data_IF_846296385214
#
_entry.id   IF_846296385214
#
_cell.length_a   1.000
_cell.length_b   1.000
_cell.length_c   1.000
_cell.angle_alpha   90.00
_cell.angle_beta   90.00
_cell.angle_gamma   90.00
#
_symmetry.space_group_name_H-M   'P 1'
#
loop_
_entity.id
_entity.type
_entity.pdbx_description
1 polymer ?
#
# COMPACT_ATOMS: atom_id res chain seq x y z
N UNK A 1 19.44 64.04 24.99
CA UNK A 1 17.92 63.79 25.65
C UNK A 1 17.24 64.83 24.89
N UNK A 2 16.38 64.34 24.23
CA UNK A 2 14.97 65.31 23.61
C UNK A 2 13.89 64.18 23.35
N UNK A 3 13.02 64.82 24.59
CA UNK A 3 12.08 65.12 24.73
C UNK A 3 10.80 65.55 23.50
N UNK A 4 9.52 64.99 23.21
CA UNK A 4 8.19 64.87 23.34
C UNK A 4 7.53 64.22 22.63
N UNK A 5 6.17 64.35 23.12
CA UNK A 5 4.94 63.52 22.67
C UNK A 5 4.24 64.02 21.34
N UNK A 6 3.84 63.44 21.05
CA UNK A 6 2.01 62.46 20.36
C UNK A 6 1.08 63.80 19.30
N UNK A 7 -0.08 63.63 18.61
CA UNK A 7 -0.59 62.43 18.10
C UNK A 7 -0.75 62.63 16.80
N UNK A 8 -0.85 61.14 16.09
CA UNK A 8 -1.64 61.03 15.19
C UNK A 8 -2.22 62.16 13.79
N UNK A 9 -1.65 61.55 12.64
CA UNK A 9 -2.77 61.70 11.47
C UNK A 9 -2.57 61.21 10.13
N UNK A 10 -2.63 59.76 9.82
CA UNK A 10 -2.01 59.67 8.15
C UNK A 10 -3.21 59.29 7.33
N UNK A 11 -3.32 60.49 7.08
CA UNK A 11 -4.71 60.32 5.98
C UNK A 11 -4.35 59.78 4.69
N UNK A 12 -4.85 58.44 4.55
CA UNK A 12 -5.31 57.45 3.65
C UNK A 12 -6.20 57.96 2.67
N UNK A 13 -5.79 59.20 1.59
CA UNK A 13 -6.01 59.15 0.52
C UNK A 13 -6.81 57.76 0.12
N UNK A 14 -8.07 57.53 -0.59
CA UNK A 14 -8.55 56.65 -1.02
C UNK A 14 -8.87 57.22 -3.16
N UNK A 15 -7.73 56.56 -4.07
CA UNK A 15 -7.90 57.17 -4.68
C UNK A 15 -9.02 56.38 -5.58
N UNK A 16 -9.86 57.29 -6.13
CA UNK A 16 -11.12 56.95 -6.78
C UNK A 16 -11.30 56.77 -8.23
N UNK A 17 -9.79 55.56 -8.95
CA UNK A 17 -10.17 55.40 -10.35
C UNK A 17 -9.85 53.47 -10.46
N UNK A 18 -10.65 52.81 -10.11
CA UNK A 18 -10.95 51.48 -10.32
C UNK A 18 -12.08 51.59 -11.56
N UNK A 19 -11.12 52.25 -12.35
CA UNK A 19 -11.56 51.54 -13.78
C UNK A 19 -12.04 50.21 -13.90
N UNK A 20 -13.65 50.59 -14.12
CA UNK A 20 -14.38 49.35 -14.40
C UNK A 20 -13.73 48.59 -15.83
N UNK A 21 -13.03 47.76 -15.89
CA UNK A 21 -12.41 47.03 -17.36
C UNK A 21 -12.81 45.34 -16.66
N UNK A 22 -13.79 44.99 -16.50
CA UNK A 22 -13.58 43.86 -16.29
C UNK A 22 -13.46 43.03 -17.53
N UNK A 23 -12.32 42.02 -17.93
CA UNK A 23 -12.19 41.46 -18.94
C UNK A 23 -12.84 40.78 -19.42
N UNK A 24 -13.42 40.97 -20.57
CA UNK A 24 -14.54 40.10 -20.70
C UNK A 24 -13.97 38.46 -20.75
N UNK A 25 -13.88 37.77 -20.06
CA UNK A 25 -13.50 36.16 -19.98
C UNK A 25 -14.37 35.43 -21.10
N UNK A 26 -14.44 35.63 -22.29
CA UNK A 26 -15.25 35.28 -23.44
C UNK A 26 -15.02 33.74 -22.99
N UNK A 27 -16.40 33.21 -22.51
CA UNK A 27 -16.15 31.41 -22.11
C UNK A 27 -16.05 30.98 -23.83
N UNK A 28 -14.70 30.70 -23.82
CA UNK A 28 -14.52 29.79 -25.71
C UNK A 28 -14.98 28.63 -25.39
N UNK A 29 -15.95 28.16 -25.58
CA UNK A 29 -16.26 26.74 -25.66
C UNK A 29 -17.15 26.02 -24.92
N UNK A 30 -18.63 26.15 -24.85
CA UNK A 30 -19.71 24.77 -25.02
C UNK A 30 -18.72 23.48 -26.36
N UNK A 31 -17.39 23.28 -26.05
CA UNK A 31 -17.63 22.19 -26.90
C UNK A 31 -17.77 20.96 -26.36
N UNK A 32 -18.99 20.73 -26.16
CA UNK A 32 -19.79 19.42 -26.91
C UNK A 32 -18.67 18.33 -26.66
N UNK A 33 -18.63 18.30 -25.33
CA UNK A 33 -18.19 16.84 -24.56
C UNK A 33 -18.61 15.97 -25.03
N UNK A 34 -17.89 15.46 -26.28
CA UNK A 34 -18.34 14.61 -27.05
C UNK A 34 -18.74 13.01 -26.27
N UNK A 35 -19.66 12.47 -27.41
CA UNK A 35 -20.28 11.06 -26.62
C UNK A 35 -18.86 9.92 -26.36
N UNK A 36 -18.09 10.24 -25.85
CA UNK A 36 -17.67 9.18 -25.56
C UNK A 36 -18.02 8.09 -25.39
N UNK A 37 -18.24 7.31 -26.23
CA UNK A 37 -18.96 5.95 -26.00
C UNK A 37 -17.95 5.51 -25.10
N UNK A 38 -19.26 4.92 -23.74
CA UNK A 38 -18.32 3.75 -22.91
C UNK A 38 -18.16 2.61 -23.45
N UNK A 39 -17.09 2.77 -24.02
CA UNK A 39 -16.77 1.46 -24.55
C UNK A 39 -16.78 0.39 -23.17
N UNK A 40 -17.86 -0.58 -23.03
CA UNK A 40 -18.25 -1.83 -22.26
C UNK A 40 -16.54 -2.09 -21.47
N UNK A 41 -16.19 -1.59 -20.64
CA UNK A 41 -14.82 -1.92 -19.47
C UNK A 41 -15.34 -3.13 -19.18
N UNK A 42 -14.68 -4.07 -20.07
CA UNK A 42 -14.58 -5.78 -20.05
C UNK A 42 -14.04 -5.66 -18.77
N UNK A 43 -14.83 -6.20 -17.50
CA UNK A 43 -14.69 -6.66 -16.41
C UNK A 43 -13.66 -7.59 -16.21
N UNK A 44 -12.24 -7.38 -16.13
CA UNK A 44 -11.20 -8.08 -15.99
C UNK A 44 -11.58 -8.91 -15.03
N UNK A 45 -11.85 -9.91 -14.68
CA UNK A 45 -12.34 -10.89 -13.97
C UNK A 45 -10.91 -11.16 -13.67
N UNK A 46 -10.46 -10.37 -11.80
CA UNK A 46 -9.30 -10.30 -11.46
C UNK A 46 -8.83 -11.92 -11.30
N UNK A 47 -7.99 -12.40 -12.37
CA UNK A 47 -7.48 -14.12 -11.61
C UNK A 47 -7.08 -14.28 -10.26
N UNK A 48 -8.01 -14.47 -9.33
CA UNK A 48 -7.54 -13.86 -8.32
C UNK A 48 -6.24 -15.04 -7.80
N UNK A 49 -5.60 -15.02 -7.04
CA UNK A 49 -4.47 -16.07 -6.51
C UNK A 49 -5.62 -17.12 -5.54
N UNK A 50 -5.40 -17.90 -6.42
CA UNK A 50 -5.79 -19.23 -5.84
C UNK A 50 -5.11 -20.43 -4.91
N UNK A 51 -5.17 -20.21 -3.86
CA UNK A 51 -4.71 -20.57 -2.59
C UNK A 51 -5.33 -21.84 -2.11
N UNK A 52 -4.45 -22.61 -1.33
CA UNK A 52 -4.66 -24.09 -0.83
C UNK A 52 -4.37 -24.31 0.22
N UNK A 53 -4.76 -24.94 1.17
CA UNK A 53 -4.38 -25.01 3.00
C UNK A 53 -3.55 -26.36 2.83
N UNK A 54 -2.44 -26.79 2.73
CA UNK A 54 -2.24 -28.27 2.72
C UNK A 54 -2.11 -28.96 4.22
N UNK A 55 -2.13 -28.54 5.07
CA UNK A 55 -2.72 -28.72 6.60
C UNK A 55 -1.50 -28.89 7.06
N UNK A 56 -0.51 -28.32 7.13
CA UNK A 56 0.99 -28.83 7.58
C UNK A 56 1.28 -27.33 8.04
N UNK A 57 0.71 -26.40 7.78
CA UNK A 57 1.03 -25.53 8.38
C UNK A 57 1.60 -24.35 6.75
N UNK A 58 1.33 -25.01 5.77
CA UNK A 58 1.72 -24.15 4.54
C UNK A 58 0.62 -24.15 3.34
N UNK A 59 0.33 -23.04 2.98
CA UNK A 59 -0.26 -22.83 1.75
C UNK A 59 0.22 -22.85 0.10
N UNK A 60 -0.49 -23.50 -0.23
CA UNK A 60 0.10 -23.89 -1.96
C UNK A 60 -0.52 -22.79 -2.45
N UNK A 61 0.02 -21.94 -3.69
CA UNK A 61 -0.29 -20.92 -4.75
C UNK A 61 -0.19 -21.42 -5.86
N UNK A 62 -1.32 -21.93 -6.60
CA UNK A 62 -1.55 -22.36 -7.92
C UNK A 62 -0.77 -21.62 -9.03
N UNK A 63 -1.81 -20.34 -8.61
CA UNK A 63 -1.08 -19.64 -9.99
C UNK A 63 0.46 -18.93 -9.95
N UNK A 64 1.09 -19.19 -8.87
CA UNK A 64 2.17 -18.55 -8.62
C UNK A 64 3.45 -19.48 -9.04
N UNK A 65 2.56 -20.55 -8.50
CA UNK A 65 3.66 -22.01 -8.67
C UNK A 65 4.67 -22.37 -7.37
N UNK A 66 4.20 -21.48 -6.51
CA UNK A 66 4.50 -21.22 -5.12
C UNK A 66 4.13 -21.57 -3.79
N UNK A 67 4.52 -22.21 -2.41
CA UNK A 67 4.29 -22.07 -1.11
C UNK A 67 4.63 -21.34 -0.22
N UNK A 68 3.47 -20.72 0.29
CA UNK A 68 3.69 -20.04 1.46
C UNK A 68 3.69 -20.37 3.04
N UNK A 69 4.67 -20.05 4.09
CA UNK A 69 3.93 -20.66 5.39
C UNK A 69 3.17 -19.70 5.91
N UNK A 70 1.60 -20.87 6.34
CA UNK A 70 0.49 -20.18 7.13
C UNK A 70 0.52 -18.88 8.19
N UNK A 71 1.77 -18.80 8.65
CA UNK A 71 1.81 -18.05 9.62
C UNK A 71 3.16 -17.57 9.26
N UNK A 72 3.14 -15.80 9.39
CA UNK A 72 4.02 -14.75 9.95
C UNK A 72 5.01 -15.22 10.92
N UNK A 73 6.68 -14.60 10.74
CA UNK A 73 7.40 -14.71 11.45
C UNK A 73 7.00 -13.96 13.09
N UNK A 74 6.08 -13.02 12.40
CA UNK A 74 5.75 -11.93 13.90
C UNK A 74 5.05 -12.96 14.97
N UNK A 75 4.08 -13.84 14.48
CA UNK A 75 3.59 -14.93 15.51
C UNK A 75 4.56 -15.47 16.56
N UNK A 76 5.36 -16.18 15.46
CA UNK A 76 6.18 -16.72 16.23
C UNK A 76 7.66 -16.04 17.18
N UNK A 77 7.85 -14.42 16.99
CA UNK A 77 8.86 -13.55 18.02
C UNK A 77 8.14 -12.63 18.50
N UNK A 78 6.77 -12.27 18.41
CA UNK A 78 5.80 -11.75 18.80
C UNK A 78 6.23 -9.54 18.59
N UNK A 79 7.64 -10.01 17.72
CA UNK A 79 8.29 -8.96 17.00
C UNK A 79 8.57 -8.16 15.79
N UNK A 80 8.71 -7.33 14.93
CA UNK A 80 8.84 -7.64 13.76
C UNK A 80 10.93 -7.39 13.55
N UNK A 81 11.20 -8.61 12.74
CA UNK A 81 12.54 -8.82 12.33
C UNK A 81 12.98 -8.38 11.83
N UNK A 82 14.56 -7.79 11.56
CA UNK A 82 15.31 -7.13 10.73
C UNK A 82 15.32 -7.97 9.19
N UNK A 83 16.27 -7.19 8.23
CA UNK A 83 16.06 -7.95 7.01
C UNK A 83 16.96 -9.07 6.98
N UNK A 84 18.30 -8.99 7.77
CA UNK A 84 18.86 -10.30 8.30
C UNK A 84 18.56 -11.11 8.94
N UNK A 85 17.62 -10.87 9.80
CA UNK A 85 17.00 -11.97 10.42
C UNK A 85 15.94 -12.75 9.88
N UNK A 86 15.53 -12.14 9.00
CA UNK A 86 14.67 -13.02 7.87
C UNK A 86 15.41 -13.87 7.26
N UNK A 87 16.54 -13.35 6.99
CA UNK A 87 16.80 -14.54 6.09
C UNK A 87 17.37 -15.84 7.01
N UNK A 88 18.22 -15.54 7.65
CA UNK A 88 18.18 -16.23 9.23
C UNK A 88 17.35 -17.24 9.42
N UNK A 89 15.76 -16.74 9.38
CA UNK A 89 14.85 -17.23 9.49
C UNK A 89 14.82 -18.73 8.58
N UNK A 90 14.97 -17.72 7.39
CA UNK A 90 14.26 -18.89 6.57
C UNK A 90 15.68 -20.44 6.35
N UNK A 91 16.57 -19.68 6.45
CA UNK A 91 17.88 -20.93 6.80
C UNK A 91 17.47 -21.55 7.78
N UNK A 92 16.60 -21.20 9.50
CA UNK A 92 16.46 -21.89 10.12
C UNK A 92 15.43 -22.95 10.04
N UNK A 93 14.23 -22.46 8.88
CA UNK A 93 13.32 -23.17 8.77
C UNK A 93 13.82 -24.38 7.55
N UNK A 94 14.74 -23.96 6.80
CA UNK A 94 15.17 -24.90 6.09
C UNK A 94 16.39 -25.97 7.07
N UNK A 95 17.14 -25.83 8.06
CA UNK A 95 17.51 -26.71 8.87
C UNK A 95 16.70 -27.66 9.56
N UNK A 96 15.74 -26.93 10.07
CA UNK A 96 14.16 -27.68 10.55
C UNK A 96 13.62 -29.02 9.75
N UNK A 97 13.34 -28.26 8.25
CA UNK A 97 12.59 -28.98 7.21
C UNK A 97 10.74 -29.03 7.40
N UNK A 98 10.78 -27.66 7.63
CA UNK A 98 9.64 -27.34 8.00
C UNK A 98 8.44 -27.75 6.72
N UNK A 99 7.62 -28.28 7.60
CA UNK A 99 6.52 -29.30 6.37
C UNK A 99 7.03 -29.95 5.75
N UNK A 100 8.14 -30.52 5.81
CA UNK A 100 9.10 -31.34 5.19
C UNK A 100 9.82 -30.47 3.73
N UNK A 101 9.97 -29.32 3.66
CA UNK A 101 10.38 -29.21 2.53
C UNK A 101 11.90 -28.15 3.52
N UNK A 102 13.38 -27.72 2.38
CA UNK A 102 13.97 -27.30 2.79
C UNK A 102 15.04 -25.95 1.86
N UNK A 103 13.52 -25.38 1.02
CA UNK A 103 13.69 -24.53 -0.05
C UNK A 103 12.65 -23.05 0.40
N UNK A 104 12.95 -23.06 1.62
CA UNK A 104 12.75 -21.58 2.11
C UNK A 104 13.53 -20.94 1.85
N UNK A 105 12.71 -19.63 1.44
CA UNK A 105 13.60 -18.60 1.20
C UNK A 105 12.75 -17.01 1.45
N UNK A 106 13.35 -15.63 1.93
CA UNK A 106 12.33 -14.57 1.17
C UNK A 106 11.47 -14.86 -0.14
N UNK A 107 10.46 -13.85 -0.28
CA UNK A 107 9.86 -13.90 -1.63
C UNK A 107 10.18 -12.71 -2.23
N UNK A 108 10.40 -12.67 -3.77
CA UNK A 108 10.29 -11.36 -4.33
C UNK A 108 9.44 -10.50 -4.62
N UNK A 109 9.68 -9.13 -5.34
CA UNK A 109 8.48 -8.29 -5.02
C UNK A 109 7.34 -8.13 -5.90
N UNK A 110 7.84 -8.90 -6.65
CA UNK A 110 6.24 -9.64 -7.82
C UNK A 110 5.77 -10.88 -7.19
N UNK A 111 6.48 -11.68 -6.39
CA UNK A 111 5.76 -12.64 -5.87
C UNK A 111 5.39 -12.06 -4.34
N UNK A 112 5.65 -11.06 -3.69
CA UNK A 112 4.62 -10.83 -2.57
C UNK A 112 3.18 -9.99 -2.82
N UNK A 113 3.26 -9.06 -4.72
CA UNK A 113 2.56 -8.29 -5.49
C UNK A 113 1.09 -9.73 -5.59
N UNK A 114 1.89 -10.56 -5.59
CA UNK A 114 0.89 -11.77 -6.54
C UNK A 114 -0.37 -12.41 -5.34
N UNK A 115 0.58 -11.93 -4.00
CA UNK A 115 -0.38 -12.00 -2.30
C UNK A 115 -1.46 -11.74 -2.17
N UNK A 116 -1.48 -10.16 -3.15
CA UNK A 116 -2.71 -9.13 -2.91
C UNK A 116 -3.53 -9.47 -3.53
N UNK A 117 -4.65 -9.07 -3.43
CA UNK A 117 -6.51 -9.50 -3.57
C UNK A 117 -7.15 -8.48 -2.91
N UNK A 118 -7.45 -7.51 -4.09
CA UNK A 118 -8.66 -6.55 -3.56
C UNK A 118 -9.77 -6.86 -2.91
N UNK A 119 -10.26 -8.42 -3.33
CA UNK A 119 -11.42 -8.79 -2.74
C UNK A 119 -11.55 -9.53 -1.70
N UNK A 120 -9.96 -9.49 -1.20
CA UNK A 120 -9.66 -10.59 0.30
C UNK A 120 -9.41 -9.68 1.05
N UNK A 121 -9.65 -10.04 2.04
CA UNK A 121 -9.79 -9.24 3.49
C UNK A 121 -8.92 -10.47 4.85
N UNK A 122 -8.35 -9.92 5.50
CA UNK A 122 -7.61 -10.84 6.34
C UNK A 122 -6.91 -9.30 7.20
N UNK A 123 -6.70 -9.79 8.98
CA UNK A 123 -6.40 -8.41 9.30
C UNK A 123 -5.19 -9.27 10.38
N UNK A 124 -3.94 -7.87 10.20
CA UNK A 124 -2.97 -8.28 11.00
C UNK A 124 -3.00 -7.89 12.62
N UNK A 125 -1.93 -7.88 13.17
CA UNK A 125 -1.97 -7.77 14.50
C UNK A 125 -2.56 -6.30 15.56
N UNK A 126 -2.64 -5.43 14.69
CA UNK A 126 -3.06 -3.87 15.04
C UNK A 126 -4.75 -4.04 14.53
N UNK A 127 -5.07 -5.08 14.04
CA UNK A 127 -6.42 -5.62 13.53
C UNK A 127 -7.11 -4.65 12.44
N UNK A 128 -5.55 -4.14 11.75
CA UNK A 128 -5.85 -3.05 10.40
C UNK A 128 -6.17 -4.19 8.94
N UNK A 129 -6.97 -3.93 8.14
CA UNK A 129 -7.34 -4.55 6.73
C UNK A 129 -5.83 -5.28 6.14
N UNK A 130 -5.85 -6.05 5.58
CA UNK A 130 -4.34 -6.43 4.99
C UNK A 130 -5.19 -7.72 3.58
N UNK A 131 -5.25 -7.21 2.69
CA UNK A 131 -6.33 -7.55 1.24
C UNK A 131 -5.34 -8.79 1.15
N UNK A 132 -5.03 -9.82 1.86
CA UNK A 132 -4.54 -11.40 1.54
C UNK A 132 -5.64 -12.07 1.96
N UNK A 133 -5.23 -13.77 1.52
CA UNK A 133 -6.36 -14.77 1.70
C UNK A 133 -6.56 -15.02 3.36
N UNK A 134 -8.09 -14.53 3.72
CA UNK A 134 -7.68 -15.38 5.05
C UNK A 134 -7.96 -16.85 5.65
N UNK A 135 -7.18 -17.58 4.30
CA UNK A 135 -6.19 -18.68 4.60
C UNK A 135 -4.85 -18.29 5.40
N UNK A 136 -4.25 -17.54 5.70
CA UNK A 136 -3.05 -17.30 6.01
C UNK A 136 -3.93 -17.13 7.59
N UNK A 137 -2.93 -17.11 8.71
CA UNK A 137 -2.91 -16.88 9.70
C UNK A 137 -3.62 -15.29 10.29
N UNK A 138 -4.26 -14.72 11.12
CA UNK A 138 -4.50 -13.60 11.11
C UNK A 138 -2.86 -12.92 12.77
N UNK A 139 -2.90 -11.27 12.91
CA UNK A 139 -2.05 -11.54 13.35
C UNK A 139 -0.55 -11.43 12.86
N UNK A 140 -0.16 -11.21 11.47
CA UNK A 140 0.80 -11.11 11.22
C UNK A 140 1.39 -9.69 11.36
N UNK A 141 2.59 -9.39 10.48
CA UNK A 141 3.42 -8.02 10.60
C UNK A 141 2.69 -6.98 8.89
N UNK A 142 2.66 -6.02 9.28
CA UNK A 142 2.09 -4.93 8.37
C UNK A 142 3.25 -5.05 7.13
N UNK A 143 4.33 -5.36 7.02
CA UNK A 143 5.71 -5.49 6.86
C UNK A 143 6.06 -6.86 5.82
N UNK A 144 6.45 -6.77 4.64
CA UNK A 144 7.09 -8.20 4.66
C UNK A 144 8.27 -7.72 3.65
N UNK A 145 9.23 -8.05 4.22
CA UNK A 145 10.42 -8.36 3.93
C UNK A 145 10.99 -8.88 2.51
N UNK A 146 11.34 -8.47 1.15
CA UNK A 146 11.50 -9.22 0.48
C UNK A 146 13.45 -9.49 -0.04
N UNK A 147 13.72 -10.12 -0.92
CA UNK A 147 14.81 -11.02 -1.41
C UNK A 147 16.11 -9.45 -1.96
N UNK A 148 15.23 -8.42 -2.80
CA UNK A 148 15.91 -7.91 -4.00
C UNK A 148 15.97 -6.68 -3.19
N UNK A 149 15.36 -5.80 -1.84
CA UNK A 149 15.33 -4.42 -1.47
C UNK A 149 16.24 -4.65 0.11
N UNK A 150 17.63 -4.59 -0.11
CA UNK A 150 18.13 -4.49 1.59
C UNK A 150 18.38 -3.63 2.08
N UNK A 151 17.88 -2.95 3.29
CA UNK A 151 18.11 -1.80 3.96
C UNK A 151 19.04 -1.31 4.17
#
# INVERSE_FOLDING_TARGET
MSENDDPSTFDESVDPDLADDEPETEWIGEEEWGDEEEGEVAVVEEELPNFVDNGDGTISDTKANLMWKKDDSYAEYDYGITWFEAHDYCEMLNDKKFAGYDDWRLAGIEESKSLFSFIQSNSDKDGAEIHISDLFETGGGHNTWTYEEKP
#
